data_IF_532666269504
#
_entry.id   IF_532666269504
#
_cell.length_a   1.000
_cell.length_b   1.000
_cell.length_c   1.000
_cell.angle_alpha   90.00
_cell.angle_beta   90.00
_cell.angle_gamma   90.00
#
_symmetry.space_group_name_H-M   'P 1'
#
loop_
_entity.id
_entity.type
_entity.pdbx_description
1 polymer ?
#
# COMPACT_ATOMS: atom_id res chain seq x y z
N UNK A 1 -29.71 -39.39 -0.64
CA UNK A 1 -28.88 -39.06 -2.27
C UNK A 1 -28.97 -37.52 -2.46
N UNK A 2 -30.05 -36.75 -2.34
CA UNK A 2 -29.37 -35.28 -3.11
C UNK A 2 -28.97 -34.20 -2.18
N UNK A 3 -28.50 -34.75 -0.80
CA UNK A 3 -27.46 -33.58 -0.12
C UNK A 3 -26.08 -34.17 -0.13
N UNK A 4 -25.98 -35.20 -0.86
CA UNK A 4 -24.45 -35.59 -1.20
C UNK A 4 -23.74 -34.66 -2.58
N UNK A 5 -25.19 -35.05 -3.45
CA UNK A 5 -24.69 -33.98 -4.98
C UNK A 5 -24.87 -32.72 -4.31
N UNK A 6 -25.61 -31.92 -3.59
CA UNK A 6 -25.34 -30.50 -3.74
C UNK A 6 -24.08 -30.12 -2.52
N UNK A 7 -23.67 -31.06 -2.18
CA UNK A 7 -22.16 -30.87 -0.99
C UNK A 7 -21.00 -31.43 -2.44
N UNK A 8 -21.23 -32.10 -3.31
CA UNK A 8 -20.02 -31.95 -4.27
C UNK A 8 -20.23 -30.44 -5.55
N UNK A 9 -21.68 -30.62 -6.18
CA UNK A 9 -21.87 -29.12 -6.37
C UNK A 9 -21.15 -27.95 -6.06
N UNK A 10 -21.51 -27.47 -4.95
CA UNK A 10 -20.83 -26.65 -4.09
C UNK A 10 -19.31 -26.50 -4.02
N UNK A 11 -18.41 -28.07 -3.79
CA UNK A 11 -16.98 -28.13 -3.58
C UNK A 11 -16.69 -27.62 -4.85
N UNK A 12 -17.05 -28.02 -6.00
CA UNK A 12 -17.12 -27.93 -7.63
C UNK A 12 -16.78 -26.59 -7.71
N UNK A 13 -17.75 -25.76 -6.95
CA UNK A 13 -17.45 -24.15 -7.89
C UNK A 13 -16.88 -23.07 -7.08
N UNK A 14 -16.22 -23.83 -5.53
CA UNK A 14 -15.15 -23.46 -4.73
C UNK A 14 -13.52 -23.29 -5.37
N UNK A 15 -13.54 -24.40 -6.38
CA UNK A 15 -12.10 -24.81 -6.52
C UNK A 15 -11.66 -23.95 -8.00
N UNK A 16 -12.62 -23.22 -8.35
CA UNK A 16 -12.47 -22.76 -10.19
C UNK A 16 -11.86 -21.30 -9.82
N UNK A 17 -11.85 -20.61 -8.95
CA UNK A 17 -11.30 -19.39 -8.64
C UNK A 17 -10.06 -18.74 -8.18
N UNK A 18 -8.80 -19.74 -7.97
CA UNK A 18 -7.57 -20.02 -7.37
C UNK A 18 -7.01 -19.82 -8.79
N UNK A 19 -6.76 -20.19 -10.36
CA UNK A 19 -6.60 -20.12 -11.32
C UNK A 19 -6.13 -18.70 -12.12
N UNK A 20 -7.38 -18.01 -12.04
CA UNK A 20 -7.13 -16.37 -12.50
C UNK A 20 -6.01 -15.50 -11.64
N UNK A 21 -5.91 -15.37 -10.56
CA UNK A 21 -4.78 -14.41 -9.96
C UNK A 21 -4.06 -15.11 -10.13
N UNK A 22 -3.49 -16.28 -10.09
CA UNK A 22 -2.10 -16.77 -10.87
C UNK A 22 -2.14 -16.37 -12.53
N UNK A 23 -2.93 -16.96 -13.07
CA UNK A 23 -2.66 -16.35 -14.64
C UNK A 23 -2.22 -14.89 -14.92
N UNK A 24 -2.57 -14.12 -14.37
CA UNK A 24 -2.63 -12.71 -14.25
C UNK A 24 -0.49 -12.34 -14.07
N UNK A 25 -0.74 -13.04 -12.85
CA UNK A 25 0.89 -13.23 -12.44
C UNK A 25 1.79 -13.42 -13.10
N UNK A 26 1.29 -14.67 -13.53
CA UNK A 26 2.19 -15.62 -14.38
C UNK A 26 2.36 -14.64 -15.66
N UNK A 27 1.30 -13.89 -16.28
CA UNK A 27 1.79 -13.18 -17.37
C UNK A 27 2.36 -11.85 -17.33
N UNK A 28 2.38 -11.56 -15.84
CA UNK A 28 3.23 -10.22 -15.40
C UNK A 28 4.51 -10.50 -15.69
N UNK A 29 5.00 -11.58 -15.07
CA UNK A 29 6.38 -12.51 -14.49
C UNK A 29 7.06 -12.69 -16.08
N UNK A 30 6.31 -13.46 -17.07
CA UNK A 30 6.85 -13.64 -18.59
C UNK A 30 6.85 -12.36 -19.30
N UNK A 31 6.36 -11.42 -19.04
CA UNK A 31 6.34 -9.90 -19.90
C UNK A 31 7.76 -9.06 -19.09
N UNK A 32 8.21 -9.60 -18.30
CA UNK A 32 9.34 -8.50 -17.22
C UNK A 32 10.17 -9.12 -18.44
N UNK A 33 11.62 -7.39 -18.17
CA UNK A 33 13.02 -7.56 -18.81
C UNK A 33 13.93 -7.95 -17.10
N UNK A 34 13.84 -9.30 -16.81
CA UNK A 34 14.61 -9.93 -16.03
C UNK A 34 16.03 -9.68 -15.75
N UNK A 35 16.64 -9.00 -16.75
CA UNK A 35 17.99 -8.74 -17.04
C UNK A 35 18.22 -7.13 -15.84
N UNK A 36 17.12 -6.37 -16.33
CA UNK A 36 17.00 -5.22 -15.63
C UNK A 36 16.54 -5.04 -13.96
N UNK A 37 15.73 -6.29 -13.84
CA UNK A 37 15.09 -6.73 -12.70
C UNK A 37 16.30 -6.78 -12.25
N UNK A 38 16.86 -8.01 -11.89
CA UNK A 38 18.08 -8.17 -11.80
C UNK A 38 19.23 -7.37 -11.47
N UNK A 39 19.44 -6.01 -12.23
CA UNK A 39 20.13 -5.08 -12.44
C UNK A 39 20.12 -3.71 -11.38
N UNK A 40 18.73 -3.79 -11.34
CA UNK A 40 17.71 -2.82 -10.41
C UNK A 40 18.00 -3.29 -8.86
N UNK A 41 17.79 -4.74 -8.66
CA UNK A 41 18.16 -5.33 -7.16
C UNK A 41 19.51 -5.36 -6.61
N UNK A 42 20.16 -5.45 -8.04
CA UNK A 42 21.62 -5.39 -7.07
C UNK A 42 21.25 -3.71 -6.59
N UNK A 43 21.82 -2.77 -7.85
CA UNK A 43 22.15 -1.16 -7.30
C UNK A 43 20.75 -0.69 -6.21
N UNK A 44 19.73 -1.48 -5.92
CA UNK A 44 19.04 -1.24 -4.30
C UNK A 44 19.94 -2.15 -3.13
N UNK A 45 20.77 -3.12 -3.25
CA UNK A 45 21.65 -3.69 -2.55
C UNK A 45 21.01 -4.76 -2.03
N UNK A 46 19.59 -5.53 -2.57
CA UNK A 46 19.09 -6.30 -2.70
C UNK A 46 19.43 -7.63 -3.07
N UNK A 47 19.70 -8.64 -2.73
CA UNK A 47 19.76 -10.19 -3.27
C UNK A 47 18.60 -10.59 -4.08
N UNK A 48 18.82 -11.33 -5.41
CA UNK A 48 17.93 -12.51 -5.93
C UNK A 48 17.03 -13.49 -4.92
N UNK A 49 17.59 -13.85 -4.26
CA UNK A 49 17.56 -15.12 -3.07
C UNK A 49 16.72 -14.45 -2.14
N UNK A 50 15.41 -15.27 -1.87
CA UNK A 50 14.43 -14.67 -0.93
C UNK A 50 13.46 -13.52 -1.60
N UNK A 51 14.29 -13.36 -2.64
CA UNK A 51 13.08 -12.26 -3.47
C UNK A 51 11.59 -12.49 -3.31
N UNK A 52 10.81 -11.68 -2.81
CA UNK A 52 9.06 -12.27 -3.22
C UNK A 52 8.55 -12.30 -3.62
N UNK A 53 8.78 -11.17 -5.32
CA UNK A 53 8.05 -11.17 -6.57
C UNK A 53 8.83 -12.22 -6.88
N UNK A 54 10.09 -12.66 -7.04
CA UNK A 54 10.37 -13.89 -7.41
C UNK A 54 9.71 -15.22 -7.07
N UNK A 55 9.36 -15.27 -5.51
CA UNK A 55 8.61 -16.44 -4.90
C UNK A 55 7.48 -16.29 -5.56
N UNK A 56 6.99 -15.00 -5.61
CA UNK A 56 5.59 -14.98 -6.42
C UNK A 56 5.54 -15.22 -7.68
N UNK A 57 6.00 -15.34 -8.50
CA UNK A 57 6.36 -15.85 -10.12
C UNK A 57 6.75 -17.06 -10.21
N UNK A 58 7.65 -17.67 -9.13
CA UNK A 58 7.58 -19.30 -9.46
C UNK A 58 6.43 -19.84 -8.85
N UNK A 59 5.83 -19.32 -7.68
CA UNK A 59 4.21 -19.94 -7.47
C UNK A 59 3.27 -19.61 -8.27
N UNK A 60 3.41 -18.50 -9.55
CA UNK A 60 2.48 -18.59 -10.40
C UNK A 60 2.92 -19.55 -11.66
N UNK A 61 4.37 -20.41 -11.49
CA UNK A 61 5.24 -21.18 -12.59
C UNK A 61 4.55 -20.70 -13.74
N UNK A 62 5.97 -19.47 -13.61
CA UNK A 62 5.81 -18.50 -14.84
C UNK A 62 7.51 -19.04 -15.58
N UNK A 63 7.31 -18.63 -16.32
CA UNK A 63 8.68 -18.90 -17.13
C UNK A 63 9.55 -17.64 -16.70
N UNK A 64 10.56 -17.75 -16.13
CA UNK A 64 11.60 -16.77 -15.71
C UNK A 64 13.03 -17.29 -15.75
N UNK A 65 13.52 -15.57 -16.82
CA UNK A 65 14.93 -16.00 -17.16
C UNK A 65 15.42 -15.74 -15.96
N UNK A 66 16.08 -16.74 -15.13
CA UNK A 66 16.99 -17.15 -14.18
C UNK A 66 18.27 -16.53 -14.91
N UNK A 67 18.69 -16.93 -16.33
CA UNK A 67 20.02 -16.19 -16.43
C UNK A 67 20.08 -14.73 -16.98
N UNK A 68 19.29 -14.35 -17.22
CA UNK A 68 19.05 -12.88 -17.54
C UNK A 68 19.24 -11.81 -16.69
N UNK A 69 18.26 -12.26 -15.53
CA UNK A 69 18.49 -11.90 -13.95
C UNK A 69 19.50 -12.14 -13.04
N UNK A 70 20.30 -13.36 -12.95
CA UNK A 70 21.63 -13.15 -12.98
C UNK A 70 22.58 -12.20 -13.43
N UNK A 71 23.06 -12.22 -14.52
CA UNK A 71 23.50 -11.36 -15.67
C UNK A 71 23.41 -10.07 -15.04
N UNK A 72 22.22 -9.73 -15.35
CA UNK A 72 21.97 -8.02 -14.58
C UNK A 72 21.92 -8.02 -13.46
N UNK A 73 22.03 -8.74 -13.04
CA UNK A 73 22.52 -8.33 -10.91
C UNK A 73 23.81 -8.08 -11.02
N UNK A 74 24.87 -9.40 -11.47
CA UNK A 74 25.98 -9.11 -11.57
C UNK A 74 26.74 -7.46 -12.43
N UNK A 75 26.53 -7.66 -13.47
CA UNK A 75 26.24 -5.75 -13.87
C UNK A 75 25.57 -4.74 -13.02
N UNK A 76 24.76 -4.81 -11.68
CA UNK A 76 24.07 -3.99 -10.97
C UNK A 76 25.24 -3.99 -9.83
N UNK A 77 25.82 -5.35 -9.72
CA UNK A 77 26.92 -5.10 -8.43
C UNK A 77 28.18 -4.20 -8.63
N UNK A 78 28.71 -4.58 -9.93
CA UNK A 78 29.56 -4.15 -10.37
C UNK A 78 29.17 -2.45 -10.44
N UNK A 79 28.08 -1.45 -10.32
CA UNK A 79 27.43 -0.02 -10.40
C UNK A 79 27.86 -0.04 -8.89
N UNK A 80 26.77 -0.73 -8.32
CA UNK A 80 27.01 -0.63 -6.72
C UNK A 80 27.90 -0.62 -6.35
N UNK A 81 28.74 -1.44 -6.36
CA UNK A 81 30.02 -1.48 -5.48
C UNK A 81 30.80 -0.37 -6.05
N UNK A 82 30.93 1.10 -6.22
CA UNK A 82 31.75 2.17 -6.76
C UNK A 82 31.30 2.71 -5.40
N UNK A 83 32.90 3.50 -4.99
CA UNK A 83 32.82 4.74 -3.93
C UNK A 83 31.87 5.98 -4.00
N UNK A 84 31.66 5.98 -5.39
CA UNK A 84 30.30 7.19 -5.63
C UNK A 84 28.83 6.99 -4.76
N UNK A 85 28.52 5.71 -5.01
CA UNK A 85 27.57 5.01 -4.82
C UNK A 85 27.30 4.70 -3.48
N UNK A 86 28.54 3.98 -2.87
CA UNK A 86 28.34 3.89 -1.35
C UNK A 86 28.27 5.11 -0.38
N UNK A 87 29.14 5.91 -0.79
CA UNK A 87 29.13 7.42 -0.27
C UNK A 87 27.11 8.62 -0.53
N UNK A 88 26.97 8.20 -2.24
CA UNK A 88 25.36 8.61 -2.01
C UNK A 88 24.68 7.97 -1.23
N UNK A 89 24.24 6.31 -1.39
CA UNK A 89 24.07 5.45 0.00
C UNK A 89 23.62 5.89 1.41
N UNK A 90 24.99 6.52 2.06
CA UNK A 90 24.96 7.44 2.98
C UNK A 90 24.68 8.40 3.15
N UNK A 91 24.21 9.21 2.07
CA UNK A 91 24.11 10.57 2.15
C UNK A 91 22.25 10.87 1.76
N UNK A 92 22.23 9.36 1.58
CA UNK A 92 20.25 9.77 1.06
C UNK A 92 20.04 8.54 2.84
N UNK A 93 20.70 8.33 3.62
CA UNK A 93 20.58 7.93 4.99
C UNK A 93 20.22 6.22 4.91
N UNK A 94 20.78 5.63 3.20
CA UNK A 94 20.63 4.46 3.67
C UNK A 94 21.64 3.69 3.97
N UNK A 95 21.36 1.89 4.25
CA UNK A 95 22.56 1.29 4.84
C UNK A 95 23.45 0.89 3.23
N UNK A 96 24.19 0.35 3.58
CA UNK A 96 25.19 -0.23 2.24
C UNK A 96 25.03 -1.10 2.84
N UNK A 97 24.95 -2.20 1.90
CA UNK A 97 24.56 -3.69 1.97
C UNK A 97 26.26 -4.53 1.32
N UNK A 98 27.33 -4.32 1.84
CA UNK A 98 28.52 -4.65 1.77
C UNK A 98 28.80 -6.04 1.55
N UNK A 99 28.09 -6.83 1.53
CA UNK A 99 28.46 -8.26 1.68
C UNK A 99 27.54 -8.84 -0.18
N UNK A 100 27.38 -7.65 -1.14
CA UNK A 100 26.96 -7.77 -2.08
C UNK A 100 29.05 -7.80 -2.93
N UNK A 101 29.70 -6.80 -2.15
CA UNK A 101 30.88 -6.59 -3.06
C UNK A 101 32.03 -7.70 -2.34
N UNK A 102 32.80 -7.07 -3.34
CA UNK A 102 34.08 -8.61 -3.15
C UNK A 102 34.62 -7.80 -2.45
N UNK A 103 35.79 -8.42 -1.30
CA UNK A 103 36.00 -8.49 -0.33
C UNK A 103 37.45 -7.42 -0.53
N UNK A 104 38.12 -7.56 -1.72
CA UNK A 104 39.31 -6.36 -2.06
C UNK A 104 38.82 -5.08 -1.89
N UNK A 105 37.71 -4.02 -2.32
CA UNK A 105 37.57 -2.89 -1.68
C UNK A 105 36.49 -2.45 -0.86
N UNK A 106 36.05 -3.10 -0.11
CA UNK A 106 34.82 -3.34 1.05
C UNK A 106 34.97 -2.07 2.04
N UNK A 107 36.38 -2.34 2.34
CA UNK A 107 36.83 -1.58 3.54
C UNK A 107 36.89 -0.03 3.03
N UNK A 108 37.20 0.20 1.57
CA UNK A 108 37.27 2.14 0.93
C UNK A 108 35.48 2.09 1.17
N UNK A 109 35.03 1.26 0.66
CA UNK A 109 33.08 1.35 0.44
C UNK A 109 32.65 1.74 1.71
N UNK A 110 33.07 1.43 2.95
CA UNK A 110 32.31 1.56 4.10
C UNK A 110 33.14 2.97 4.37
N UNK A 111 34.02 2.99 4.60
CA UNK A 111 34.07 4.36 4.40
C UNK A 111 33.48 5.65 3.88
N UNK A 112 33.63 5.60 2.29
CA UNK A 112 32.53 6.56 2.18
C UNK A 112 31.11 6.24 1.95
N UNK A 113 30.53 4.98 2.38
CA UNK A 113 29.60 4.96 2.79
C UNK A 113 29.56 6.01 4.72
N UNK A 114 30.50 5.51 5.01
CA UNK A 114 30.54 6.19 6.70
C UNK A 114 30.20 8.69 6.49
N UNK A 115 31.42 8.27 5.35
CA UNK A 115 31.56 9.99 4.89
C UNK A 115 30.35 10.57 4.62
N UNK A 116 29.24 9.60 3.63
CA UNK A 116 28.23 10.04 3.38
C UNK A 116 27.23 10.20 4.43
N UNK A 117 26.92 8.95 5.11
CA UNK A 117 26.34 9.43 6.15
C UNK A 117 26.68 10.39 7.18
N UNK A 118 28.18 11.30 7.18
CA UNK A 118 28.47 11.99 8.04
C UNK A 118 27.69 13.52 7.78
N UNK A 119 28.18 13.47 6.19
CA UNK A 119 27.61 14.60 5.57
C UNK A 119 25.81 14.54 6.23
N UNK A 120 24.95 13.63 5.76
CA UNK A 120 23.54 13.43 5.94
C UNK A 120 23.87 14.16 7.42
N UNK A 121 24.41 13.65 8.35
CA UNK A 121 23.78 13.56 9.58
C UNK A 121 24.17 14.87 10.52
N UNK A 122 24.69 15.95 9.48
CA UNK A 122 24.55 17.65 9.94
C UNK A 122 23.33 17.97 10.14
N UNK A 123 23.36 19.45 11.18
CA UNK A 123 21.97 19.57 11.67
C UNK A 123 20.97 19.94 10.62
N UNK A 124 22.08 20.66 9.51
CA UNK A 124 21.16 21.52 8.86
C UNK A 124 20.61 20.78 7.90
N UNK A 125 20.83 19.46 7.58
CA UNK A 125 20.11 18.32 6.46
C UNK A 125 18.57 17.68 7.71
N UNK A 126 18.85 17.53 8.66
CA UNK A 126 17.91 17.18 9.93
C UNK A 126 16.28 17.50 9.19
N UNK A 127 16.01 18.78 9.41
CA UNK A 127 15.33 19.32 9.17
C UNK A 127 14.16 19.15 7.68
N UNK A 128 15.01 18.66 6.42
CA UNK A 128 15.04 18.74 5.44
C UNK A 128 14.47 17.09 5.28
N UNK A 129 14.95 16.41 5.56
CA UNK A 129 14.20 15.11 5.96
C UNK A 129 13.53 14.39 6.76
N UNK A 130 12.99 14.92 7.58
CA UNK A 130 12.08 15.01 8.48
C UNK A 130 11.19 15.66 7.67
N UNK A 131 11.11 16.62 7.29
CA UNK A 131 9.88 17.21 6.52
C UNK A 131 9.40 16.85 5.27
N UNK A 132 10.44 16.33 4.30
CA UNK A 132 10.19 14.54 3.63
C UNK A 132 9.34 13.50 4.07
N UNK A 133 9.15 13.40 5.09
CA UNK A 133 8.63 12.02 5.19
C UNK A 133 9.43 10.65 5.82
N UNK A 134 10.85 11.24 5.77
CA UNK A 134 11.63 10.15 5.78
C UNK A 134 11.55 9.90 6.89
N UNK A 135 11.52 8.31 7.87
CA UNK A 135 11.94 7.68 8.61
C UNK A 135 13.39 7.23 9.42
N UNK A 136 13.15 8.21 10.50
CA UNK A 136 15.11 7.97 10.96
C UNK A 136 15.12 6.31 11.35
N UNK A 137 15.97 6.26 10.80
CA UNK A 137 16.59 4.65 11.35
C UNK A 137 18.08 4.14 12.06
N UNK A 138 18.24 5.42 12.67
CA UNK A 138 19.54 5.73 13.75
C UNK A 138 20.80 5.12 12.79
N UNK A 139 21.20 5.62 11.67
CA UNK A 139 22.17 5.78 11.31
C UNK A 139 22.77 6.39 11.24
N UNK A 140 22.94 8.19 12.26
CA UNK A 140 24.05 8.89 12.38
C UNK A 140 24.63 8.28 13.76
N UNK A 141 26.30 8.52 13.13
CA UNK A 141 26.60 8.23 14.57
C UNK A 141 26.30 8.88 15.54
N UNK A 142 26.94 8.41 16.93
CA UNK A 142 26.54 8.96 18.58
C UNK A 142 26.69 10.39 18.71
N UNK A 143 27.80 10.66 18.40
CA UNK A 143 28.25 12.55 18.16
C UNK A 143 27.50 13.40 17.25
N UNK A 144 26.96 12.85 16.37
CA UNK A 144 26.10 13.91 15.46
C UNK A 144 24.95 13.55 15.39
N UNK A 145 24.42 12.57 16.66
CA UNK A 145 22.89 11.94 16.15
C UNK A 145 21.95 13.29 16.87
N UNK A 146 22.66 13.40 18.27
CA UNK A 146 22.24 14.61 18.45
C UNK A 146 21.30 16.04 17.69
N UNK A 147 22.92 16.52 17.19
CA UNK A 147 22.29 17.75 16.63
C UNK A 147 21.10 17.49 15.54
N UNK A 148 21.32 16.32 14.78
CA UNK A 148 20.53 15.97 13.50
C UNK A 148 19.16 15.63 13.96
N UNK A 149 18.98 14.87 15.53
CA UNK A 149 17.74 15.03 15.39
C UNK A 149 17.03 16.71 16.37
N UNK A 150 17.32 17.17 16.59
CA UNK A 150 17.11 18.23 17.03
C UNK A 150 16.17 19.09 15.73
N UNK A 151 17.10 19.22 15.19
CA UNK A 151 16.35 19.68 13.61
C UNK A 151 15.28 18.62 12.61
N UNK A 152 15.60 17.83 12.68
CA UNK A 152 14.72 16.64 12.21
C UNK A 152 13.48 16.64 12.57
N UNK A 153 13.25 16.27 14.20
CA UNK A 153 12.29 16.44 14.97
C UNK A 153 11.46 17.59 14.18
N UNK A 154 11.97 19.19 14.13
CA UNK A 154 10.84 20.01 13.65
C UNK A 154 10.35 19.93 12.16
N UNK A 155 11.33 19.52 11.28
CA UNK A 155 10.80 19.00 10.23
C UNK A 155 9.78 17.76 10.50
N UNK A 156 9.96 16.66 11.27
CA UNK A 156 9.05 15.70 11.13
C UNK A 156 7.62 15.87 11.63
N UNK A 157 7.75 16.96 12.61
CA UNK A 157 6.54 17.99 13.13
C UNK A 157 5.53 18.25 11.90
N UNK A 158 6.19 19.18 11.10
CA UNK A 158 5.85 19.49 9.88
C UNK A 158 5.15 18.72 8.91
N UNK A 159 5.91 17.52 8.22
CA UNK A 159 5.09 16.66 7.15
C UNK A 159 3.94 15.44 8.57
N UNK A 160 4.17 15.30 9.85
CA UNK A 160 3.06 14.69 10.24
C UNK A 160 1.81 15.43 10.01
N UNK A 161 1.94 16.79 10.42
CA UNK A 161 1.35 17.70 10.57
C UNK A 161 0.15 17.91 9.20
N UNK A 162 0.82 17.71 8.12
CA UNK A 162 0.83 18.12 6.94
C UNK A 162 -0.41 16.61 6.10
N UNK A 163 0.17 15.55 6.96
CA UNK A 163 -0.82 14.34 6.75
C UNK A 163 -1.96 14.30 7.84
N UNK A 164 -2.07 14.69 8.42
CA UNK A 164 -3.07 15.19 9.36
C UNK A 164 -4.05 15.88 8.51
N UNK A 165 -3.61 16.87 8.07
CA UNK A 165 -4.21 17.86 7.45
C UNK A 165 -4.68 17.45 6.72
N UNK A 166 -4.67 16.21 5.49
CA UNK A 166 -5.28 15.73 4.41
C UNK A 166 -6.01 14.67 4.65
N UNK A 167 -5.54 13.60 5.70
CA UNK A 167 -6.76 13.08 5.80
C UNK A 167 -7.76 13.76 6.52
N UNK A 168 -8.08 14.58 7.58
CA UNK A 168 -8.92 15.14 8.25
C UNK A 168 -9.96 15.83 6.76
N UNK A 169 -9.04 16.41 5.48
CA UNK A 169 -9.84 16.36 4.35
C UNK A 169 -10.68 15.65 3.90
N UNK A 170 -10.27 14.36 3.43
CA UNK A 170 -10.66 13.12 3.41
C UNK A 170 -11.64 13.06 4.38
N UNK A 171 -11.58 12.67 5.41
CA UNK A 171 -12.91 12.22 6.28
C UNK A 171 -13.80 13.53 5.65
N UNK A 172 -13.33 15.09 5.50
CA UNK A 172 -14.71 15.38 5.60
C UNK A 172 -15.29 15.47 4.39
N UNK A 173 -14.72 15.23 3.12
CA UNK A 173 -15.32 14.33 2.08
C UNK A 173 -16.05 13.56 2.22
N UNK A 174 -15.89 11.95 2.81
CA UNK A 174 -16.86 11.21 2.98
C UNK A 174 -17.74 11.52 4.13
N UNK A 175 -17.90 12.55 4.68
CA UNK A 175 -18.93 12.82 5.65
C UNK A 175 -19.79 13.54 4.74
N UNK A 176 -19.39 14.53 3.63
CA UNK A 176 -20.77 15.15 2.40
C UNK A 176 -20.97 13.76 2.09
N UNK A 177 -20.54 12.65 1.23
CA UNK A 177 -20.69 11.66 0.31
C UNK A 177 -21.69 10.75 1.27
N UNK A 178 -21.84 10.44 2.83
CA UNK A 178 -22.66 9.92 3.94
C UNK A 178 -23.96 10.72 3.78
N UNK A 179 -23.86 11.93 3.64
CA UNK A 179 -24.79 13.04 4.22
C UNK A 179 -25.45 12.78 2.91
N UNK A 180 -24.92 12.56 1.39
CA UNK A 180 -25.63 12.31 0.17
C UNK A 180 -26.59 11.35 0.04
N UNK A 181 -25.39 10.54 0.67
CA UNK A 181 -26.34 9.09 0.21
C UNK A 181 -26.87 8.50 1.34
N UNK A 182 -27.54 9.31 2.38
CA UNK A 182 -28.26 9.62 3.90
C UNK A 182 -29.33 10.02 3.03
N UNK A 183 -29.52 11.05 2.09
CA UNK A 183 -30.97 11.84 1.50
C UNK A 183 -31.50 10.94 0.85
N UNK A 184 -30.16 10.29 -0.22
CA UNK A 184 -30.85 9.38 -1.36
C UNK A 184 -31.67 8.41 -0.41
N UNK A 185 -31.22 7.66 0.63
CA UNK A 185 -31.64 6.50 1.47
C UNK A 185 -32.75 6.86 1.84
N UNK A 186 -33.11 7.62 2.24
CA UNK A 186 -34.38 8.42 2.82
C UNK A 186 -35.45 8.71 1.73
N UNK A 187 -35.21 9.42 0.66
CA UNK A 187 -36.07 9.29 -0.65
C UNK A 187 -36.92 8.12 -1.35
N UNK A 188 -35.71 7.30 -1.11
CA UNK A 188 -35.74 5.83 -1.97
C UNK A 188 -37.04 5.29 -0.76
N UNK A 189 -36.70 5.22 0.73
CA UNK A 189 -37.39 4.81 1.70
C UNK A 189 -38.69 5.25 1.86
N UNK A 190 -39.36 6.63 1.52
CA UNK A 190 -40.14 6.90 1.23
C UNK A 190 -41.12 6.55 0.32
N UNK A 191 -40.27 6.82 -1.11
CA UNK A 191 -40.92 5.81 -2.09
C UNK A 191 -41.38 4.34 -1.81
N UNK A 192 -40.59 3.64 -0.84
CA UNK A 192 -40.78 2.41 -0.60
C UNK A 192 -41.80 2.46 -0.05
N UNK A 193 -42.26 3.06 1.24
CA UNK A 193 -43.33 3.05 2.29
C UNK A 193 -44.39 3.23 1.43
N UNK A 194 -44.62 4.19 0.73
CA UNK A 194 -46.31 4.87 -0.07
C UNK A 194 -46.35 4.23 -1.18
N UNK A 195 -45.20 3.48 -1.99
CA UNK A 195 -46.12 2.22 -2.75
C UNK A 195 -46.31 1.17 -1.40
N UNK A 196 -45.79 0.29 -0.74
CA UNK A 196 -46.70 -0.44 0.37
C UNK A 196 -47.97 0.15 1.45
N UNK A 197 -48.09 1.28 1.17
CA UNK A 197 -49.44 1.85 1.60
C UNK A 197 -50.23 1.87 0.43
N UNK A 198 -50.22 2.00 -0.81
CA UNK A 198 -51.11 2.03 -1.79
C UNK A 198 -51.48 0.74 -2.29
N UNK A 199 -50.59 -0.29 -2.07
CA UNK A 199 -50.94 -1.93 -2.46
C UNK A 199 -52.02 -2.29 -0.89
N UNK A 200 -51.58 -1.68 -0.10
CA UNK A 200 -52.85 -2.09 1.00
C UNK A 200 -54.04 -1.36 0.91
N UNK A 201 -54.11 -0.39 0.64
CA UNK A 201 -55.12 0.09 0.84
C UNK A 201 -56.33 -0.48 -0.68
N UNK A 202 -55.87 -0.72 -1.82
CA UNK A 202 -56.54 -0.90 -3.11
C UNK A 202 -57.15 -2.70 -2.66
N UNK A 203 -56.81 -3.12 -1.65
CA UNK A 203 -56.85 -4.85 -2.02
C UNK A 203 -56.94 -5.56 -3.35
N UNK A 204 -55.73 -4.67 -4.56
CA UNK A 204 -55.88 -5.37 -5.59
C UNK A 204 -54.24 -6.14 -5.60
N UNK A 205 -54.49 -7.36 -6.39
CA UNK A 205 -53.77 -8.35 -6.38
C UNK A 205 -52.20 -7.15 -6.93
N UNK A 206 -51.39 -7.53 -6.89
CA UNK A 206 -49.92 -6.79 -6.79
C UNK A 206 -49.44 -7.06 -7.87
N UNK A 207 -49.61 -5.75 -8.56
CA UNK A 207 -49.45 -5.99 -10.30
C UNK A 207 -47.63 -6.42 -10.58
N UNK A 208 -47.43 -7.41 -11.44
CA UNK A 208 -46.17 -7.54 -11.82
C UNK A 208 -45.27 -6.31 -11.85
N UNK A 209 -45.65 -5.34 -12.32
CA UNK A 209 -45.10 -4.05 -12.75
C UNK A 209 -44.75 -3.65 -11.46
N UNK A 210 -45.16 -3.60 -10.27
CA UNK A 210 -45.04 -2.48 -9.05
C UNK A 210 -43.95 -3.90 -8.43
N UNK A 211 -44.11 -5.00 -8.31
CA UNK A 211 -43.41 -6.06 -7.55
C UNK A 211 -42.09 -5.55 -8.33
N UNK A 212 -42.02 -5.81 -9.67
CA UNK A 212 -40.40 -5.31 -10.13
C UNK A 212 -40.05 -3.93 -9.60
N UNK A 213 -40.96 -3.16 -9.61
CA UNK A 213 -40.50 -1.75 -9.26
C UNK A 213 -40.12 -1.49 -7.66
N UNK A 214 -40.85 -2.30 -6.69
CA UNK A 214 -40.43 -2.78 -5.49
C UNK A 214 -39.06 -3.30 -5.20
N UNK A 215 -38.56 -4.40 -5.71
CA UNK A 215 -37.55 -4.89 -5.82
C UNK A 215 -36.14 -4.21 -6.45
N UNK A 216 -36.66 -3.35 -7.74
CA UNK A 216 -35.30 -2.39 -7.74
C UNK A 216 -35.20 -1.73 -7.03
N UNK A 217 -35.94 -0.62 -6.31
CA UNK A 217 -36.00 0.34 -5.16
C UNK A 217 -35.16 -0.76 -3.82
N UNK A 218 -35.17 -1.42 -3.43
CA UNK A 218 -34.52 -2.41 -2.42
C UNK A 218 -33.45 -2.69 -2.99
N UNK A 219 -32.96 -2.79 -3.94
CA UNK A 219 -31.67 -3.63 -4.63
C UNK A 219 -30.85 -1.80 -4.38
N UNK A 220 -31.49 -0.67 -4.79
CA UNK A 220 -31.05 0.49 -4.86
C UNK A 220 -30.59 0.99 -2.83
N UNK A 221 -31.71 0.93 -2.69
CA UNK A 221 -31.26 1.15 -1.08
C UNK A 221 -30.02 -0.01 -0.71
N UNK A 222 -30.36 -1.04 -0.69
CA UNK A 222 -29.16 -2.21 0.06
C UNK A 222 -27.62 -1.66 -0.89
N UNK A 223 -27.50 -1.42 -2.34
CA UNK A 223 -26.43 -0.54 -2.93
C UNK A 223 -25.80 0.60 -1.85
N UNK A 224 -26.53 1.95 -1.28
CA UNK A 224 -26.73 2.99 -0.87
C UNK A 224 -26.16 2.17 1.00
N UNK A 225 -26.96 1.71 1.13
CA UNK A 225 -26.37 1.10 2.41
C UNK A 225 -25.01 0.71 2.65
N UNK A 226 -24.84 -0.20 2.01
CA UNK A 226 -23.46 -0.69 1.55
C UNK A 226 -22.42 0.74 1.42
N UNK A 227 -22.59 1.27 0.66
CA UNK A 227 -21.51 2.78 0.52
C UNK A 227 -21.33 3.47 1.44
N UNK A 228 -22.85 3.86 2.31
CA UNK A 228 -22.53 4.59 3.51
C UNK A 228 -21.50 3.42 4.75
N UNK A 229 -21.77 2.14 4.67
CA UNK A 229 -20.94 1.72 5.33
C UNK A 229 -19.74 1.73 5.43
N UNK A 230 -19.45 1.31 4.26
CA UNK A 230 -18.08 1.51 3.51
C UNK A 230 -17.15 2.51 3.68
N UNK A 231 -18.03 3.70 3.53
CA UNK A 231 -17.29 5.55 3.93
C UNK A 231 -17.29 5.73 5.44
N UNK A 232 -18.31 5.05 6.36
CA UNK A 232 -18.20 5.00 7.62
C UNK A 232 -16.42 4.25 8.06
N UNK A 233 -16.83 2.74 7.66
CA UNK A 233 -15.24 2.13 7.76
C UNK A 233 -13.90 3.04 7.71
N UNK A 234 -13.73 3.71 6.40
CA UNK A 234 -12.99 4.15 5.77
C UNK A 234 -12.49 5.82 6.81
N UNK A 235 -13.91 6.40 7.26
CA UNK A 235 -13.83 7.54 8.47
C UNK A 235 -12.73 7.01 9.70
N UNK A 236 -13.51 5.57 9.83
CA UNK A 236 -12.78 5.12 11.28
C UNK A 236 -11.69 4.58 11.02
N UNK A 237 -11.04 4.23 10.08
CA UNK A 237 -9.52 3.92 9.62
C UNK A 237 -8.71 5.20 9.96
N UNK A 238 -9.36 6.27 9.22
CA UNK A 238 -8.80 7.45 8.95
C UNK A 238 -8.51 7.75 10.50
N UNK A 239 -9.32 8.19 11.29
CA UNK A 239 -9.24 8.59 12.50
C UNK A 239 -8.07 7.68 13.57
N UNK A 240 -7.89 6.09 13.54
CA UNK A 240 -7.45 5.67 14.20
C UNK A 240 -5.75 6.11 13.87
N UNK A 241 -5.45 6.57 12.90
CA UNK A 241 -4.29 6.99 11.61
C UNK A 241 -4.24 7.78 12.41
N UNK A 242 -4.92 9.24 12.40
CA UNK A 242 -4.68 10.33 12.86
C UNK A 242 -4.22 10.63 14.19
N UNK A 243 -4.66 9.28 15.11
CA UNK A 243 -4.45 9.53 16.64
C UNK A 243 -3.11 9.18 16.72
N UNK A 244 -2.74 8.10 15.91
CA UNK A 244 -1.47 7.25 15.89
C UNK A 244 -0.22 8.32 15.25
N UNK A 245 -0.53 9.61 14.55
CA UNK A 245 0.32 10.42 14.26
C UNK A 245 0.32 11.59 15.29
N UNK A 246 -0.66 11.57 16.24
CA UNK A 246 -0.63 13.12 16.96
C UNK A 246 -0.02 12.45 18.08
N UNK A 247 -0.05 11.40 18.67
CA UNK A 247 1.02 10.53 19.60
C UNK A 247 2.29 10.69 19.04
N UNK A 248 2.46 9.94 18.26
CA UNK A 248 4.15 10.43 17.51
C UNK A 248 4.55 11.92 17.58
N UNK A 249 3.79 12.94 17.12
CA UNK A 249 3.59 14.44 17.44
C UNK A 249 4.17 14.68 18.61
N UNK A 250 3.34 14.04 19.55
CA UNK A 250 3.63 14.28 20.95
C UNK A 250 4.78 13.75 21.56
N UNK A 251 5.46 13.14 21.30
CA UNK A 251 6.92 12.26 21.38
C UNK A 251 7.94 12.34 20.64
N UNK A 252 8.14 13.67 19.35
CA UNK A 252 8.92 14.53 18.80
C UNK A 252 9.83 15.49 20.24
#
# INVERSE_FOLDING_TARGET
MSRFFYFLMVAALGFSLSGCASYFKRKECEKMNWFQYGYDKAMKGQRLQGDGFLQQCETAEAKIDYSGADQGFKAGMANYCKPEVAFQTGRNGDFFNESLCDMSGVNLLKAKHAEGVKSLCQPDHGKQKGASGWVYNNICPKELESGFLSTYRVGRKIHLQGVVKQKRSEIHTLDQQIRDSEREKNDLTIQLTAMGVASSIKNEEESESVKQRRQSLQSQLRSIKSRIQSHRSKQSQLEKEILSIESEIQSL
#
